data_IF_066795236858
#
_entry.id   IF_066795236858
#
_cell.length_a   1.000
_cell.length_b   1.000
_cell.length_c   1.000
_cell.angle_alpha   90.00
_cell.angle_beta   90.00
_cell.angle_gamma   90.00
#
_symmetry.space_group_name_H-M   'P 1'
#
loop_
_entity.id
_entity.type
_entity.pdbx_description
1 polymer ?
#
# COMPACT_ATOMS: atom_id res chain seq x y z
N UNK A 1 -1.19 8.09 -37.54
CA UNK A 1 -1.13 9.12 -36.83
C UNK A 1 -0.96 8.86 -35.43
N UNK A 2 -0.06 8.96 -34.54
CA UNK A 2 0.22 8.30 -33.41
C UNK A 2 0.16 9.67 -32.67
N UNK A 3 -0.76 10.02 -31.96
CA UNK A 3 -0.95 11.45 -31.66
C UNK A 3 -1.35 12.09 -30.66
N UNK A 4 -0.49 11.36 -29.35
CA UNK A 4 -0.08 11.42 -27.78
C UNK A 4 1.55 11.61 -27.55
N UNK A 5 2.16 12.40 -28.05
CA UNK A 5 3.31 12.67 -27.18
C UNK A 5 3.23 13.25 -25.79
N UNK A 6 2.16 12.51 -24.92
CA UNK A 6 2.32 12.58 -23.80
C UNK A 6 3.46 11.60 -22.88
N UNK A 7 4.47 11.89 -22.40
CA UNK A 7 5.66 10.98 -21.49
C UNK A 7 4.80 10.79 -20.30
N UNK A 8 4.52 9.15 -21.09
CA UNK A 8 3.87 7.97 -20.03
C UNK A 8 5.21 7.92 -18.77
N UNK A 9 5.06 8.39 -18.03
CA UNK A 9 5.60 7.95 -16.67
C UNK A 9 6.43 9.58 -16.56
N UNK A 10 5.51 10.62 -16.60
CA UNK A 10 5.74 11.87 -15.80
C UNK A 10 4.77 11.81 -14.39
N UNK A 11 3.67 11.40 -14.67
CA UNK A 11 2.36 11.27 -13.81
C UNK A 11 2.66 10.64 -12.69
N UNK A 12 2.41 11.47 -11.64
CA UNK A 12 2.66 10.75 -9.96
C UNK A 12 2.08 9.87 -9.99
N UNK A 13 0.81 9.25 -10.49
CA UNK A 13 0.48 8.18 -10.75
C UNK A 13 1.49 6.85 -10.87
N UNK A 14 1.75 6.83 -11.87
CA UNK A 14 2.51 5.93 -12.81
C UNK A 14 3.90 5.39 -12.06
N UNK A 15 4.70 6.81 -11.38
CA UNK A 15 5.82 6.63 -10.31
C UNK A 15 5.24 6.04 -9.00
N UNK A 16 4.24 6.34 -8.46
CA UNK A 16 3.62 5.40 -7.44
C UNK A 16 3.31 4.39 -7.60
N UNK A 17 3.08 4.19 -8.98
CA UNK A 17 2.22 2.57 -9.12
C UNK A 17 3.76 1.96 -9.59
N UNK A 18 4.37 2.49 -9.73
CA UNK A 18 5.38 1.50 -10.29
C UNK A 18 6.31 1.51 -8.82
N UNK A 19 6.41 1.82 -8.27
CA UNK A 19 7.03 1.61 -6.66
C UNK A 19 6.25 1.38 -5.95
N UNK A 20 4.92 0.65 -5.54
CA UNK A 20 3.85 -0.36 -5.34
C UNK A 20 4.73 -1.30 -6.19
N UNK A 21 4.44 -1.85 -7.15
CA UNK A 21 4.92 -3.42 -7.45
C UNK A 21 5.77 -3.46 -7.51
N UNK A 22 7.36 -2.68 -7.43
CA UNK A 22 8.42 -3.25 -7.20
C UNK A 22 8.73 -3.45 -5.45
N UNK A 23 7.86 -2.45 -5.20
CA UNK A 23 7.95 -3.09 -3.37
C UNK A 23 6.89 -4.06 -3.16
N UNK A 24 5.82 -4.85 -3.70
CA UNK A 24 5.36 -5.35 -3.31
C UNK A 24 6.19 -7.01 -3.62
N UNK A 25 6.45 -6.78 -5.23
CA UNK A 25 7.40 -7.95 -5.33
C UNK A 25 8.28 -7.95 -4.57
N UNK A 26 9.20 -7.28 -4.59
CA UNK A 26 10.37 -7.38 -2.75
C UNK A 26 9.84 -7.91 -1.61
N UNK A 27 8.74 -7.58 -0.90
CA UNK A 27 7.94 -8.23 -0.10
C UNK A 27 7.51 -9.52 -0.10
N UNK A 28 6.64 -9.57 -0.96
CA UNK A 28 6.67 -11.35 -1.31
C UNK A 28 7.37 -12.11 -1.73
N UNK A 29 8.73 -11.83 -2.29
CA UNK A 29 9.99 -12.47 -2.15
C UNK A 29 10.62 -12.82 -0.85
N UNK A 30 10.89 -11.65 -0.34
CA UNK A 30 11.16 -11.46 1.31
C UNK A 30 10.27 -12.42 2.09
N UNK A 31 9.10 -12.43 2.13
CA UNK A 31 7.89 -12.99 2.48
C UNK A 31 8.41 -15.05 2.94
N UNK A 32 8.10 -14.87 1.09
CA UNK A 32 8.07 -16.16 0.63
C UNK A 32 9.58 -16.93 0.63
N UNK A 33 10.81 -16.25 1.17
CA UNK A 33 11.86 -16.89 1.60
C UNK A 33 11.55 -16.66 3.10
N UNK A 34 10.91 -16.47 3.60
CA UNK A 34 11.19 -16.31 4.99
C UNK A 34 9.69 -17.34 5.82
N UNK A 35 9.16 -17.80 5.56
CA UNK A 35 8.17 -18.32 6.09
C UNK A 35 7.81 -19.69 4.92
N UNK A 36 8.14 -19.54 3.94
CA UNK A 36 7.95 -21.14 2.54
C UNK A 36 8.55 -22.06 2.66
N UNK A 37 10.61 -21.29 2.04
CA UNK A 37 11.40 -22.30 1.98
C UNK A 37 12.75 -21.30 1.53
N UNK A 38 13.48 -21.38 2.22
CA UNK A 38 13.93 -23.19 3.21
C UNK A 38 13.55 -22.70 4.66
N UNK A 39 13.09 -21.55 4.66
CA UNK A 39 12.28 -21.40 6.22
C UNK A 39 13.57 -20.73 6.85
N UNK A 40 13.61 -19.38 7.14
CA UNK A 40 14.38 -18.70 7.96
C UNK A 40 14.25 -19.38 9.70
N UNK A 41 15.12 -19.04 10.15
CA UNK A 41 15.80 -19.34 11.23
C UNK A 41 14.57 -18.57 12.87
N UNK A 42 14.11 -19.30 13.29
CA UNK A 42 13.09 -19.05 14.21
C UNK A 42 12.81 -17.74 14.64
N UNK A 43 14.19 -17.24 15.36
CA UNK A 43 14.80 -15.80 15.87
C UNK A 43 14.54 -14.94 14.48
N UNK A 44 14.78 -14.93 13.17
CA UNK A 44 15.16 -14.47 11.94
C UNK A 44 13.59 -13.83 12.16
N UNK A 45 12.62 -15.29 11.78
CA UNK A 45 11.04 -15.24 11.14
C UNK A 45 10.41 -13.99 12.61
N UNK A 46 10.70 -14.51 13.63
CA UNK A 46 10.74 -13.67 14.55
C UNK A 46 10.68 -11.73 14.31
N UNK A 47 11.49 -11.78 14.39
CA UNK A 47 12.50 -10.30 13.91
C UNK A 47 11.78 -9.55 12.91
N UNK A 48 11.34 -10.90 11.70
CA UNK A 48 11.03 -9.98 10.27
C UNK A 48 9.69 -10.13 10.54
N UNK A 49 8.67 -10.12 11.12
CA UNK A 49 7.52 -10.16 11.29
C UNK A 49 7.05 -9.35 11.13
N UNK A 50 6.98 -8.18 12.16
CA UNK A 50 7.04 -7.05 12.26
C UNK A 50 7.19 -5.78 11.09
N UNK A 51 7.96 -6.13 10.63
CA UNK A 51 8.65 -5.47 9.52
C UNK A 51 7.91 -6.26 8.43
N UNK A 52 7.48 -7.47 8.38
CA UNK A 52 6.73 -7.66 7.04
C UNK A 52 5.09 -7.39 7.52
N UNK A 53 4.64 -7.19 8.43
CA UNK A 53 3.54 -7.05 8.42
C UNK A 53 3.02 -5.30 8.10
N UNK A 54 4.38 -4.33 8.88
CA UNK A 54 4.74 -3.03 8.35
C UNK A 54 4.55 -2.71 6.87
N UNK A 55 5.15 -3.56 6.16
CA UNK A 55 6.25 -2.84 5.21
C UNK A 55 4.60 -3.55 4.12
N UNK A 56 4.07 -4.75 4.31
CA UNK A 56 2.70 -5.37 3.79
C UNK A 56 1.76 -4.01 3.62
N UNK A 57 1.35 -3.11 4.64
CA UNK A 57 0.49 -2.49 4.98
C UNK A 57 1.09 -1.15 4.55
N UNK A 58 1.83 -0.47 4.31
CA UNK A 58 2.27 0.52 3.70
C UNK A 58 2.98 0.41 1.91
N UNK A 59 2.71 -0.58 1.28
CA UNK A 59 2.35 -1.13 0.26
C UNK A 59 1.00 -1.13 0.07
N UNK A 60 0.30 -1.29 0.69
CA UNK A 60 -1.16 -1.85 0.41
C UNK A 60 -2.19 0.06 0.18
N UNK A 61 -1.38 1.06 1.49
CA UNK A 61 -1.50 1.88 1.24
C UNK A 61 -1.38 2.96 -0.01
N UNK A 62 -0.33 2.44 -0.28
CA UNK A 62 0.40 3.10 -1.55
C UNK A 62 -0.37 2.54 -2.84
N UNK A 63 -0.75 1.56 -2.73
CA UNK A 63 -1.63 0.87 -4.14
C UNK A 63 -2.98 1.58 -3.79
N UNK A 64 -3.69 1.78 -2.64
CA UNK A 64 -4.42 2.35 -3.10
C UNK A 64 -4.60 4.06 -3.79
N UNK A 65 -3.98 4.38 -2.58
CA UNK A 65 -3.53 6.21 -3.02
C UNK A 65 -3.21 6.04 -4.84
N UNK A 66 -2.40 5.00 -4.98
CA UNK A 66 -2.22 5.40 -6.76
C UNK A 66 -3.26 5.03 -7.65
N UNK A 67 -3.94 4.46 -6.73
CA UNK A 67 -5.49 3.56 -7.53
C UNK A 67 -6.50 4.96 -7.56
N UNK A 68 -6.86 5.62 -6.79
CA UNK A 68 -7.11 6.74 -6.55
C UNK A 68 -6.92 8.27 -7.18
N UNK A 69 -5.41 8.16 -7.43
CA UNK A 69 -4.62 9.05 -7.85
C UNK A 69 -4.85 9.08 -9.70
N UNK A 70 -5.33 7.45 -10.13
CA UNK A 70 -5.43 7.01 -11.76
C UNK A 70 -7.12 7.65 -12.10
N UNK A 71 -8.05 7.11 -10.71
CA UNK A 71 -9.11 7.59 -11.00
C UNK A 71 -9.75 8.87 -10.97
N UNK A 72 -9.00 9.70 -10.03
CA UNK A 72 -8.65 11.58 -10.07
C UNK A 72 -8.72 12.13 -11.17
N UNK A 73 -7.51 11.54 -11.69
CA UNK A 73 -6.94 12.06 -12.97
C UNK A 73 -8.32 11.56 -14.38
N UNK A 74 -9.01 10.47 -14.14
CA UNK A 74 -9.65 10.29 -14.80
C UNK A 74 -10.56 11.26 -15.10
N UNK A 75 -11.65 11.25 -13.76
CA UNK A 75 -12.54 12.13 -13.02
C UNK A 75 -12.61 13.68 -13.32
N UNK A 76 -11.11 13.71 -12.96
CA UNK A 76 -10.75 15.63 -13.73
C UNK A 76 -11.18 15.24 -15.38
N UNK A 77 -10.84 14.54 -16.34
CA UNK A 77 -10.40 14.69 -17.46
C UNK A 77 -12.38 14.71 -17.86
N UNK A 78 -13.37 14.05 -17.45
CA UNK A 78 -14.68 13.38 -17.49
C UNK A 78 -15.21 15.05 -17.02
N UNK A 79 -14.95 15.91 -16.10
CA UNK A 79 -15.17 16.94 -15.31
C UNK A 79 -16.44 16.08 -14.34
N UNK A 80 -16.02 15.27 -13.58
CA UNK A 80 -17.10 14.72 -12.51
C UNK A 80 -16.93 14.92 -11.34
N UNK A 81 -17.17 16.22 -10.88
CA UNK A 81 -16.66 16.73 -9.52
C UNK A 81 -17.64 16.03 -8.54
N UNK A 82 -18.92 15.26 -8.55
CA UNK A 82 -19.21 14.32 -7.51
C UNK A 82 -18.62 12.98 -7.71
N UNK A 83 -18.02 12.22 -8.24
CA UNK A 83 -17.53 10.87 -8.03
C UNK A 83 -16.09 11.56 -7.49
N UNK A 84 -15.71 12.36 -7.78
CA UNK A 84 -14.38 13.18 -6.56
C UNK A 84 -14.46 13.15 -5.65
N UNK A 85 -15.63 13.48 -5.03
CA UNK A 85 -15.65 13.25 -3.40
C UNK A 85 -16.14 12.52 -2.63
N UNK A 86 -16.62 11.72 -3.37
CA UNK A 86 -16.93 9.98 -3.09
C UNK A 86 -16.07 9.73 -2.91
N UNK A 87 -15.07 9.54 -3.78
CA UNK A 87 -13.62 9.02 -3.76
C UNK A 87 -12.74 9.20 -2.99
N UNK A 88 -12.72 10.57 -2.38
CA UNK A 88 -11.63 10.84 -0.99
C UNK A 88 -12.48 10.58 -0.20
N UNK A 89 -13.70 10.38 0.14
CA UNK A 89 -14.91 10.18 1.18
C UNK A 89 -14.12 8.38 1.56
N UNK A 90 -14.59 7.77 0.51
CA UNK A 90 -13.86 6.43 0.56
C UNK A 90 -12.81 6.24 0.82
N UNK A 91 -11.75 6.75 0.42
CA UNK A 91 -10.67 6.90 0.72
C UNK A 91 -9.80 7.31 1.97
N UNK A 92 -10.65 8.31 2.64
CA UNK A 92 -10.69 8.80 3.94
C UNK A 92 -11.13 7.62 5.13
N UNK A 93 -12.15 6.70 4.83
CA UNK A 93 -12.92 5.72 5.59
C UNK A 93 -12.11 4.87 5.68
N UNK A 94 -11.42 4.28 4.48
CA UNK A 94 -10.53 3.14 4.23
C UNK A 94 -9.48 3.32 5.34
N UNK A 95 -8.89 4.55 5.10
CA UNK A 95 -7.77 5.02 5.73
C UNK A 95 -7.68 5.30 6.89
N UNK A 96 -8.84 5.39 7.85
CA UNK A 96 -9.23 5.74 9.13
C UNK A 96 -9.21 4.07 9.56
N UNK A 97 -10.25 3.68 9.20
CA UNK A 97 -9.99 1.87 9.55
C UNK A 97 -8.99 1.09 9.93
N UNK A 98 -8.16 1.64 8.82
CA UNK A 98 -6.58 0.71 8.61
C UNK A 98 -5.77 1.15 9.85
N UNK A 99 -5.77 2.80 9.95
CA UNK A 99 -4.95 3.27 10.56
C UNK A 99 -5.66 2.43 12.79
N UNK A 100 -7.26 2.65 12.72
CA UNK A 100 -7.59 1.67 13.82
C UNK A 100 -6.78 0.35 13.89
N UNK A 101 -6.84 -0.63 12.67
CA UNK A 101 -6.44 -1.92 13.07
C UNK A 101 -4.80 -1.73 13.37
N UNK A 102 -3.94 -1.15 12.75
CA UNK A 102 -2.54 -0.84 13.48
C UNK A 102 -2.41 -0.23 14.77
N UNK A 103 -3.29 0.63 14.92
CA UNK A 103 -3.24 1.27 16.62
C UNK A 103 -3.52 0.19 17.73
N UNK A 104 -4.62 -0.54 17.18
CA UNK A 104 -5.03 -2.06 17.81
C UNK A 104 -3.82 -3.25 17.99
N UNK A 105 -3.09 -3.48 17.09
CA UNK A 105 -2.08 -4.37 16.95
C UNK A 105 -0.96 -3.50 17.66
N UNK A 106 -0.54 -2.29 17.65
CA UNK A 106 0.39 -2.03 18.36
C UNK A 106 0.15 -2.24 19.50
N UNK A 107 -1.11 -1.34 20.09
CA UNK A 107 -1.92 -1.60 21.88
C UNK A 107 -1.66 -2.87 22.33
N UNK A 108 -1.96 -4.03 21.73
CA UNK A 108 -2.01 -5.40 21.59
C UNK A 108 -0.75 -6.53 21.97
N UNK A 109 0.33 -5.46 21.30
CA UNK A 109 2.42 -5.38 21.36
C UNK A 109 2.66 -4.79 22.59
N UNK A 110 2.23 -3.80 23.18
CA UNK A 110 2.69 -3.49 23.91
C UNK A 110 1.92 -4.12 24.73
N UNK A 111 0.68 -4.47 25.62
CA UNK A 111 0.14 -5.32 26.94
C UNK A 111 1.03 -7.00 27.04
N UNK A 112 1.49 -7.10 25.69
CA UNK A 112 2.11 -8.77 25.39
C UNK A 112 3.46 -8.83 26.24
N UNK A 113 4.64 -7.07 26.62
CA UNK A 113 5.44 -7.08 26.78
C UNK A 113 5.45 -6.28 28.25
N UNK A 114 4.18 -6.31 28.94
CA UNK A 114 4.15 -5.46 30.05
C UNK A 114 3.87 -6.81 31.01
N UNK A 115 3.30 -8.29 30.51
CA UNK A 115 3.45 -9.04 31.27
C UNK A 115 4.41 -9.90 31.55
#
# INVERSE_FOLDING_TARGET
>A
MDETNSPDMYTLHSWLGMSAICLFGLQYLLGFFSYVFPGAESYTRAAYQPWHSFGGLVIFLLAIGTAEMGLLHRFLWLGLVRARKLLLSTSLDCCSFYLQLLLSSLLFSQDNLAA
#
